data_IF_763868559562
#
_entry.id   IF_763868559562
#
_cell.length_a   1.000
_cell.length_b   1.000
_cell.length_c   1.000
_cell.angle_alpha   90.00
_cell.angle_beta   90.00
_cell.angle_gamma   90.00
#
_symmetry.space_group_name_H-M   'P 1'
#
loop_
_entity.id
_entity.type
_entity.pdbx_description
1 polymer ?
#
# COMPACT_ATOMS: atom_id res chain seq x y z
N UNK A 1 0.41 3.18 -63.14
CA UNK A 1 1.04 3.32 -62.10
C UNK A 1 0.32 4.28 -61.29
N UNK A 2 -0.01 3.12 -59.72
CA UNK A 2 -0.12 3.82 -58.88
C UNK A 2 0.42 3.49 -57.73
N UNK A 3 1.07 4.17 -57.01
CA UNK A 3 1.59 3.56 -55.29
C UNK A 3 0.74 3.55 -54.57
N UNK A 4 0.59 2.29 -53.82
CA UNK A 4 -0.04 1.70 -52.31
C UNK A 4 0.90 2.12 -51.65
N UNK A 5 0.71 3.17 -50.90
CA UNK A 5 1.16 3.95 -49.32
C UNK A 5 0.72 2.20 -48.38
N UNK A 6 1.35 1.43 -48.13
CA UNK A 6 0.89 0.60 -46.49
C UNK A 6 1.53 1.47 -45.63
N UNK A 7 0.33 1.64 -44.82
CA UNK A 7 0.16 1.77 -43.20
C UNK A 7 0.67 0.75 -42.78
N UNK A 8 1.54 0.96 -42.15
CA UNK A 8 2.61 0.45 -41.10
C UNK A 8 1.79 0.44 -39.75
N UNK A 9 1.06 -0.77 -39.20
CA UNK A 9 0.22 -1.03 -37.77
C UNK A 9 1.28 -1.49 -37.01
N UNK A 10 1.59 0.28 -36.18
CA UNK A 10 2.36 -0.46 -34.70
C UNK A 10 1.40 -1.47 -33.93
N UNK A 11 1.64 -2.68 -33.93
CA UNK A 11 1.00 -3.70 -32.62
C UNK A 11 2.29 -3.61 -31.28
N UNK A 12 1.30 -2.35 -30.26
CA UNK A 12 2.16 -2.46 -29.48
C UNK A 12 2.43 -3.97 -28.39
N UNK A 13 3.39 -4.28 -28.26
CA UNK A 13 3.39 -5.38 -27.99
C UNK A 13 2.72 -5.07 -25.84
N UNK A 14 1.88 -5.60 -26.25
CA UNK A 14 1.23 -6.11 -24.41
C UNK A 14 1.97 -6.42 -24.10
N UNK A 15 2.71 -6.08 -22.63
CA UNK A 15 3.62 -7.21 -21.91
C UNK A 15 2.30 -7.94 -20.38
N UNK A 16 2.14 -9.23 -20.71
CA UNK A 16 1.33 -10.48 -19.77
C UNK A 16 2.50 -10.10 -18.75
N UNK A 17 2.09 -9.80 -17.48
CA UNK A 17 1.75 -10.14 -16.07
C UNK A 17 1.91 -11.42 -15.73
N UNK A 18 2.09 -12.32 -14.56
CA UNK A 18 2.46 -13.18 -14.09
C UNK A 18 0.66 -13.84 -13.90
N UNK A 19 -0.14 -13.45 -13.90
CA UNK A 19 -1.56 -13.36 -13.96
C UNK A 19 -2.29 -13.55 -15.19
N UNK A 20 -1.70 -13.05 -16.30
CA UNK A 20 -2.39 -12.97 -17.66
C UNK A 20 -3.06 -11.27 -17.80
N UNK A 21 -3.10 -10.43 -16.91
CA UNK A 21 -3.77 -9.54 -17.04
C UNK A 21 -2.93 -8.59 -18.43
N UNK A 22 -3.65 -8.33 -19.41
CA UNK A 22 -3.32 -7.12 -19.79
C UNK A 22 -3.18 -5.91 -19.48
N UNK A 23 -1.79 -5.43 -19.05
CA UNK A 23 -1.70 -3.54 -18.70
C UNK A 23 -1.58 -2.94 -19.96
N UNK A 24 -2.41 -2.04 -20.24
CA UNK A 24 -1.98 -1.01 -21.10
C UNK A 24 -0.48 -0.04 -20.36
N UNK A 25 0.52 0.21 -21.29
CA UNK A 25 1.42 0.33 -20.57
C UNK A 25 1.57 2.20 -20.25
N UNK A 26 0.47 2.87 -20.54
CA UNK A 26 0.13 4.22 -20.25
C UNK A 26 -0.38 4.89 -19.18
N UNK A 27 -0.60 4.62 -18.35
CA UNK A 27 -0.96 5.15 -16.81
C UNK A 27 -0.02 6.14 -16.68
N UNK A 28 -0.25 7.75 -16.95
CA UNK A 28 0.21 8.83 -16.35
C UNK A 28 0.51 8.80 -14.72
N UNK A 29 0.12 8.31 -13.91
CA UNK A 29 0.01 7.77 -12.62
C UNK A 29 1.17 7.17 -12.19
N UNK A 30 1.89 6.32 -13.05
CA UNK A 30 3.39 5.60 -12.48
C UNK A 30 4.30 6.41 -12.31
N UNK A 31 4.74 8.12 -13.38
CA UNK A 31 5.41 8.44 -13.59
C UNK A 31 5.37 9.97 -12.58
N UNK A 32 4.16 10.09 -11.86
CA UNK A 32 3.88 10.61 -10.98
C UNK A 32 4.19 10.21 -9.14
N UNK A 33 4.57 9.11 -9.09
CA UNK A 33 4.47 8.40 -8.06
C UNK A 33 6.29 8.61 -8.00
N UNK A 34 6.75 8.41 -8.75
CA UNK A 34 8.39 8.54 -8.67
C UNK A 34 8.84 9.61 -8.41
N UNK A 35 8.41 10.89 -8.51
CA UNK A 35 8.89 12.60 -8.32
C UNK A 35 7.78 12.68 -6.75
N UNK A 36 6.71 12.36 -6.79
CA UNK A 36 6.39 12.65 -5.34
C UNK A 36 7.43 11.52 -3.93
N UNK A 37 7.74 10.90 -4.01
CA UNK A 37 8.49 10.35 -3.33
C UNK A 37 9.95 10.60 -2.99
N UNK A 38 10.49 11.17 -4.05
CA UNK A 38 11.86 11.76 -4.11
C UNK A 38 11.55 13.29 -3.47
N UNK A 39 10.22 13.97 -3.80
CA UNK A 39 10.30 15.55 -3.17
C UNK A 39 9.31 14.76 -1.35
N UNK A 40 9.14 13.82 -1.43
CA UNK A 40 8.96 13.60 0.34
C UNK A 40 10.13 13.41 1.20
N UNK A 41 10.85 12.42 0.36
CA UNK A 41 12.24 12.51 1.38
C UNK A 41 13.11 13.35 1.39
N UNK A 42 13.21 14.12 0.46
CA UNK A 42 13.91 15.59 0.15
C UNK A 42 12.92 16.55 1.88
N UNK A 43 11.88 16.60 1.49
CA UNK A 43 11.32 17.21 2.45
C UNK A 43 11.59 17.12 3.97
N UNK A 44 11.41 16.04 3.72
CA UNK A 44 11.98 14.98 5.27
C UNK A 44 13.24 14.96 5.73
N UNK A 45 14.37 15.03 4.97
CA UNK A 45 15.89 15.65 4.87
C UNK A 45 16.09 17.00 5.05
N UNK A 46 15.07 17.87 4.80
CA UNK A 46 15.46 19.00 5.57
C UNK A 46 14.74 19.70 6.79
N UNK A 47 14.16 18.62 7.49
CA UNK A 47 13.71 18.98 8.70
C UNK A 47 14.64 19.17 9.48
N UNK A 48 14.73 20.70 10.53
CA UNK A 48 15.62 20.82 11.95
C UNK A 48 15.91 19.52 12.81
N UNK A 49 16.42 19.63 13.34
CA UNK A 49 16.70 18.63 14.37
C UNK A 49 15.49 18.19 15.85
N UNK A 50 15.30 19.29 15.60
CA UNK A 50 14.08 20.12 16.82
C UNK A 50 12.77 20.19 16.74
N UNK A 51 12.09 19.86 15.48
CA UNK A 51 11.41 19.34 14.48
C UNK A 51 11.14 17.79 14.94
N UNK A 52 12.14 16.96 15.34
CA UNK A 52 11.17 15.85 15.50
C UNK A 52 10.63 15.37 17.19
N UNK A 53 10.11 16.72 17.48
CA UNK A 53 9.46 16.52 19.18
C UNK A 53 8.16 16.13 18.84
N UNK A 54 7.65 16.54 17.74
CA UNK A 54 6.43 15.72 17.58
C UNK A 54 6.60 14.87 16.20
N UNK A 55 6.61 13.97 16.51
CA UNK A 55 5.92 13.11 15.32
C UNK A 55 5.21 12.93 14.34
N UNK A 56 5.23 13.41 13.38
CA UNK A 56 4.24 13.85 12.39
C UNK A 56 3.06 12.73 11.99
N UNK A 57 1.90 12.86 11.86
CA UNK A 57 0.77 11.61 11.72
C UNK A 57 1.19 10.94 10.47
N UNK A 58 1.17 9.41 10.80
CA UNK A 58 1.16 8.61 9.67
C UNK A 58 -0.46 7.84 10.08
N UNK A 59 -0.88 7.23 8.69
CA UNK A 59 -2.05 6.26 8.80
C UNK A 59 -1.43 4.90 8.22
N UNK A 60 -1.98 3.94 8.85
CA UNK A 60 -1.77 2.68 8.33
C UNK A 60 -2.91 1.60 8.12
N UNK A 61 -3.07 1.06 6.66
CA UNK A 61 -4.61 0.75 5.83
C UNK A 61 -4.41 -0.55 5.82
N UNK A 62 -4.84 -1.48 6.61
CA UNK A 62 -5.37 -2.85 6.25
C UNK A 62 -6.84 -2.46 5.49
N UNK A 63 -7.15 -4.24 4.52
CA UNK A 63 -8.35 -3.85 3.80
C UNK A 63 -8.39 -5.29 3.24
N UNK A 64 -9.83 -5.63 3.25
CA UNK A 64 -10.25 -6.64 2.60
C UNK A 64 -10.41 -6.60 1.00
N UNK A 65 -9.44 -7.28 0.19
CA UNK A 65 -9.71 -7.23 -1.32
C UNK A 65 -11.16 -6.42 -2.19
N UNK A 66 -11.02 -5.32 -3.27
CA UNK A 66 -12.60 -4.99 -3.60
C UNK A 66 -12.73 -3.93 -2.01
N UNK A 67 -12.51 -3.94 -1.36
CA UNK A 67 -12.86 -2.55 -0.35
C UNK A 67 -12.34 -1.48 -0.63
N UNK A 68 -11.34 -0.68 -1.81
CA UNK A 68 -10.97 0.17 -2.21
C UNK A 68 -9.95 0.79 -1.74
N UNK A 69 -9.43 0.16 -0.59
CA UNK A 69 -7.85 0.65 -0.22
C UNK A 69 -7.22 1.44 -0.46
N UNK A 70 -6.77 1.40 -2.31
CA UNK A 70 -5.95 2.63 -2.99
C UNK A 70 -6.65 3.80 -3.22
N UNK A 71 -8.04 3.50 -3.75
CA UNK A 71 -8.65 4.60 -4.02
C UNK A 71 -9.02 5.76 -2.67
N UNK A 72 -9.30 5.12 -1.36
CA UNK A 72 -9.32 5.57 -0.64
C UNK A 72 -8.01 6.44 0.27
N UNK A 73 -6.80 5.54 0.23
CA UNK A 73 -5.45 6.20 0.57
C UNK A 73 -4.98 7.71 -0.30
N UNK A 74 -5.77 7.60 -1.88
CA UNK A 74 -5.21 8.83 -2.68
C UNK A 74 -6.36 9.68 -2.34
N UNK A 75 -7.47 9.16 -1.96
CA UNK A 75 -8.44 10.21 -1.56
C UNK A 75 -8.21 11.04 0.19
N UNK A 76 -7.92 10.24 0.70
CA UNK A 76 -7.00 10.48 1.83
C UNK A 76 -5.80 11.41 2.22
N UNK A 77 -4.78 11.38 0.97
CA UNK A 77 -3.55 11.91 0.55
C UNK A 77 -4.21 13.53 0.38
N UNK A 78 -5.38 13.37 -0.49
CA UNK A 78 -5.42 15.22 -1.17
C UNK A 78 -6.33 15.83 0.32
N UNK A 79 -7.15 14.77 0.87
CA UNK A 79 -8.11 15.85 2.12
C UNK A 79 -6.64 15.96 3.11
N UNK A 80 -5.76 15.58 3.15
CA UNK A 80 -5.16 15.49 4.60
C UNK A 80 -4.06 16.87 4.18
N UNK A 81 -3.53 16.87 2.82
CA UNK A 81 -2.49 17.99 1.99
C UNK A 81 -3.91 18.98 2.09
N UNK A 82 -4.87 18.91 1.93
CA UNK A 82 -5.28 20.26 1.70
C UNK A 82 -6.01 20.76 3.32
N UNK A 83 -5.94 19.95 4.41
CA UNK A 83 -6.64 20.71 5.54
C UNK A 83 -4.81 21.04 5.94
N UNK A 84 -3.57 20.40 5.94
CA UNK A 84 -2.18 21.68 6.39
C UNK A 84 -2.07 22.58 5.40
N UNK A 85 -2.46 24.18 6.04
CA UNK A 85 -2.34 25.02 5.91
C UNK A 85 -1.29 25.54 5.72
N UNK A 86 -0.22 24.87 6.09
CA UNK A 86 1.45 25.77 6.05
C UNK A 86 1.88 25.54 4.99
N UNK A 87 2.30 26.45 4.56
CA UNK A 87 3.38 26.88 3.52
C UNK A 87 4.30 25.99 3.56
N UNK A 88 4.89 25.58 4.50
CA UNK A 88 6.02 24.12 4.38
C UNK A 88 5.07 22.79 4.69
N UNK A 89 4.17 23.22 4.75
CA UNK A 89 3.34 21.43 4.81
C UNK A 89 4.69 20.15 4.13
N UNK A 90 4.80 19.52 4.83
CA UNK A 90 5.06 18.36 4.24
C UNK A 90 4.17 17.31 3.14
N UNK A 91 4.69 16.14 1.70
CA UNK A 91 3.72 16.32 0.75
C UNK A 91 3.18 14.77 1.66
N UNK A 92 2.00 14.62 1.98
CA UNK A 92 1.11 13.16 2.10
C UNK A 92 1.53 12.50 0.81
N UNK A 93 2.82 11.29 1.14
CA UNK A 93 2.64 9.84 0.04
C UNK A 93 2.00 9.08 0.58
N UNK A 94 1.41 7.74 -0.62
CA UNK A 94 0.74 6.85 -0.54
C UNK A 94 1.98 5.31 -0.60
N UNK A 95 1.80 4.86 0.09
CA UNK A 95 2.74 3.11 0.23
C UNK A 95 1.98 2.48 -0.37
N UNK A 96 1.92 1.61 -1.17
CA UNK A 96 0.70 0.56 -1.37
C UNK A 96 1.34 -0.88 -2.11
N UNK A 97 1.33 -0.81 -3.58
CA UNK A 97 1.97 -1.95 -3.65
C UNK A 97 3.68 -1.55 -4.47
N UNK A 98 3.60 -0.38 -4.47
CA UNK A 98 5.12 0.24 -4.65
C UNK A 98 5.68 0.04 -3.45
N UNK A 99 5.71 -0.09 -2.15
CA UNK A 99 6.28 -0.62 -0.91
C UNK A 99 7.52 -1.81 -1.43
N UNK A 100 6.92 -3.21 -1.70
CA UNK A 100 7.30 -3.62 -2.16
C UNK A 100 9.16 -3.25 -2.81
N UNK A 101 8.43 -2.68 -4.01
CA UNK A 101 9.76 -2.13 -4.56
C UNK A 101 11.07 -1.47 -3.98
N UNK A 102 10.02 -0.39 -2.77
CA UNK A 102 10.54 0.50 -1.97
C UNK A 102 11.67 -0.15 -1.01
N UNK A 103 10.99 -1.74 -0.79
CA UNK A 103 11.82 -2.27 -0.22
C UNK A 103 13.12 -2.86 -0.48
N UNK A 104 12.83 -3.39 -1.89
CA UNK A 104 14.40 -3.57 -2.61
C UNK A 104 15.04 -2.50 -2.68
N UNK A 105 14.72 -1.48 -2.99
CA UNK A 105 15.66 -0.47 -3.40
C UNK A 105 16.16 -0.30 -2.19
N UNK A 106 15.95 0.15 -1.02
CA UNK A 106 16.12 0.78 0.34
C UNK A 106 17.39 -0.20 0.89
N UNK A 107 17.11 -1.58 0.47
CA UNK A 107 18.04 -2.73 1.22
C UNK A 107 18.97 -3.52 -0.02
N UNK A 108 19.30 -2.97 -1.28
CA UNK A 108 20.10 -3.02 -2.53
C UNK A 108 19.80 -4.54 -2.76
N UNK A 109 18.82 -4.89 -2.86
CA UNK A 109 17.94 -6.34 -3.00
C UNK A 109 17.95 -6.35 -4.65
N UNK A 110 17.96 -7.66 -5.42
CA UNK A 110 17.51 -7.69 -6.59
C UNK A 110 16.19 -7.42 -7.02
N UNK A 111 15.41 -6.90 -8.22
CA UNK A 111 14.01 -6.46 -8.55
C UNK A 111 13.47 -7.57 -8.37
N UNK A 112 14.13 -8.68 -8.97
CA UNK A 112 13.57 -10.37 -8.83
C UNK A 112 12.74 -10.68 -7.89
N UNK A 113 13.15 -10.34 -6.36
CA UNK A 113 12.48 -10.43 -5.40
C UNK A 113 11.42 -9.77 -4.84
N UNK A 114 10.88 -8.94 -6.17
CA UNK A 114 9.35 -8.45 -5.66
C UNK A 114 8.48 -9.41 -5.64
N UNK A 115 8.26 -10.24 -6.11
CA UNK A 115 7.30 -11.43 -6.01
C UNK A 115 7.21 -12.00 -4.70
N UNK A 116 8.49 -11.63 -3.72
CA UNK A 116 8.72 -12.26 -2.27
C UNK A 116 8.43 -12.02 -1.03
N UNK A 117 8.63 -10.58 -1.65
CA UNK A 117 8.11 -9.03 -0.94
C UNK A 117 6.66 -8.76 -0.59
N UNK A 118 5.98 -9.48 -1.82
CA UNK A 118 4.36 -9.16 -2.02
C UNK A 118 3.23 -9.68 -1.04
N UNK A 119 2.53 -9.55 -0.67
CA UNK A 119 1.68 -9.81 0.68
C UNK A 119 0.70 -10.98 -0.02
N UNK A 120 0.72 -10.77 -1.72
CA UNK A 120 -0.33 -11.54 -2.20
C UNK A 120 0.64 -13.10 -2.68
N UNK A 121 2.51 -13.35 -2.32
CA UNK A 121 2.64 -14.32 -2.97
C UNK A 121 2.42 -15.83 -2.50
N UNK A 122 2.13 -16.01 -3.69
CA UNK A 122 1.30 -17.72 -3.75
C UNK A 122 2.38 -18.58 -2.73
N UNK A 123 2.04 -19.51 -2.31
CA UNK A 123 2.97 -20.71 -1.72
C UNK A 123 4.05 -20.99 -2.60
N UNK A 124 4.96 -20.21 -2.20
CA UNK A 124 6.41 -20.63 -3.11
C UNK A 124 6.64 -21.66 -3.66
N UNK A 125 6.71 -21.63 -4.61
CA UNK A 125 6.95 -22.88 -5.66
C UNK A 125 8.12 -23.57 -4.86
N UNK A 126 7.85 -25.14 -5.07
CA UNK A 126 9.32 -25.95 -4.44
C UNK A 126 10.62 -25.44 -4.87
N UNK A 127 10.51 -24.89 -6.97
CA UNK A 127 11.54 -24.12 -6.56
C UNK A 127 12.33 -23.57 -5.66
N UNK A 128 11.43 -22.19 -5.44
CA UNK A 128 11.94 -21.16 -4.35
C UNK A 128 12.37 -21.88 -3.01
N UNK A 129 11.37 -22.99 -2.53
CA UNK A 129 12.03 -23.18 -1.07
C UNK A 129 13.98 -23.73 -0.98
N UNK A 130 13.49 -24.61 -2.28
CA UNK A 130 15.58 -25.50 -3.02
C UNK A 130 15.66 -24.02 -2.74
N UNK A 131 15.47 -23.23 -3.46
CA UNK A 131 16.75 -21.60 -3.93
C UNK A 131 16.72 -21.23 -2.42
N UNK A 132 15.57 -20.93 -1.47
CA UNK A 132 15.98 -20.57 -0.35
C UNK A 132 17.27 -21.23 0.17
N UNK A 133 17.32 -22.65 0.82
CA UNK A 133 17.87 -23.36 1.65
C UNK A 133 19.36 -23.59 1.05
N UNK A 134 19.47 -23.00 -0.48
CA UNK A 134 20.59 -23.24 -1.11
C UNK A 134 21.52 -21.56 -0.49
N UNK A 135 20.57 -20.68 -0.32
CA UNK A 135 21.09 -19.32 -0.09
C UNK A 135 20.95 -18.52 -1.03
N UNK A 136 20.49 -18.84 -2.59
CA UNK A 136 20.60 -18.26 -3.44
C UNK A 136 20.07 -17.06 -4.11
N UNK A 137 18.87 -16.91 -2.61
CA UNK A 137 18.02 -15.41 -2.30
C UNK A 137 17.93 -15.81 -0.81
N UNK A 138 17.39 -14.30 -0.39
CA UNK A 138 17.55 -14.44 1.22
C UNK A 138 16.06 -15.02 1.91
N UNK A 139 15.87 -15.66 2.36
CA UNK A 139 14.59 -16.25 2.96
C UNK A 139 13.34 -15.22 3.22
N UNK A 140 12.23 -15.50 2.94
CA UNK A 140 10.80 -15.30 3.37
C UNK A 140 11.06 -14.08 4.50
N UNK A 141 11.02 -14.48 6.20
CA UNK A 141 11.62 -14.00 6.53
C UNK A 141 12.18 -12.76 6.76
N UNK A 142 13.91 -12.85 5.95
CA UNK A 142 15.11 -12.22 5.93
C UNK A 142 14.04 -10.82 5.38
N UNK A 143 13.43 -10.70 4.03
CA UNK A 143 12.65 -9.94 3.42
C UNK A 143 11.39 -9.08 4.12
N UNK A 144 10.72 -10.09 5.30
CA UNK A 144 9.45 -9.65 6.31
C UNK A 144 10.27 -8.65 6.92
N UNK A 145 11.78 -8.75 7.81
CA UNK A 145 12.48 -8.10 8.76
C UNK A 145 12.90 -6.93 7.64
N UNK A 146 13.40 -7.08 6.35
CA UNK A 146 13.22 -5.59 6.04
C UNK A 146 12.66 -4.87 5.37
N UNK A 147 11.24 -4.99 5.31
CA UNK A 147 9.85 -4.58 5.02
C UNK A 147 9.22 -3.90 6.36
N UNK A 148 9.54 -4.46 7.34
CA UNK A 148 9.07 -4.24 8.69
C UNK A 148 10.49 -3.06 9.02
N UNK A 149 11.50 -2.99 8.71
CA UNK A 149 12.43 -1.38 8.62
C UNK A 149 12.11 -0.44 8.02
N UNK A 150 11.80 -0.62 7.13
CA UNK A 150 11.20 0.34 5.76
C UNK A 150 10.06 0.89 5.91
N UNK A 151 9.52 0.13 6.82
CA UNK A 151 7.89 0.12 7.44
C UNK A 151 8.08 1.20 8.34
N UNK A 152 9.11 0.80 9.42
CA UNK A 152 9.13 1.62 10.59
C UNK A 152 9.58 3.16 10.34
N UNK A 153 10.71 3.20 9.38
CA UNK A 153 11.25 4.20 8.89
C UNK A 153 10.30 4.93 8.71
N UNK A 154 9.36 4.74 7.42
CA UNK A 154 8.53 5.60 6.64
C UNK A 154 7.34 6.17 7.81
N UNK A 155 6.80 5.40 8.84
CA UNK A 155 5.89 6.13 9.76
C UNK A 155 6.46 6.95 10.63
N UNK A 156 8.12 6.46 11.17
CA UNK A 156 8.49 7.70 11.63
C UNK A 156 8.92 8.63 10.81
N UNK A 157 9.16 8.73 9.65
CA UNK A 157 8.96 10.41 9.38
C UNK A 157 7.92 11.02 9.08
N UNK A 158 6.62 10.35 9.27
CA UNK A 158 5.24 10.82 9.45
C UNK A 158 4.73 11.58 7.77
N UNK A 159 3.45 11.57 7.63
CA UNK A 159 2.67 11.96 6.07
C UNK A 159 2.86 11.08 5.28
N UNK A 160 2.78 9.89 6.18
CA UNK A 160 2.80 8.23 5.13
C UNK A 160 1.33 7.70 5.14
N UNK A 161 1.14 7.15 4.40
CA UNK A 161 -0.19 6.69 4.13
C UNK A 161 -0.03 5.06 3.86
N UNK A 162 0.57 3.91 4.44
CA UNK A 162 0.97 2.64 4.48
C UNK A 162 -0.12 1.65 4.44
N UNK A 163 -0.50 0.76 2.82
CA UNK A 163 -1.30 0.18 2.67
C UNK A 163 -0.89 -1.28 2.37
N UNK A 164 -1.39 -2.02 3.79
CA UNK A 164 -0.66 -3.49 3.61
C UNK A 164 0.33 -4.01 4.42
N UNK A 165 0.85 -4.72 3.27
CA UNK A 165 2.46 -5.36 3.93
C UNK A 165 2.32 -5.71 5.74
N UNK A 166 1.13 -6.03 6.54
CA UNK A 166 1.38 -6.00 8.05
C UNK A 166 1.66 -4.45 8.73
N UNK A 167 1.53 -3.12 7.66
CA UNK A 167 1.84 -2.08 8.44
C UNK A 167 1.03 -1.81 9.88
N UNK A 168 -0.08 -1.79 9.80
CA UNK A 168 -1.14 -2.01 11.15
C UNK A 168 -0.45 -2.74 12.29
N UNK A 169 0.41 -4.19 11.85
CA UNK A 169 0.71 -5.08 13.32
C UNK A 169 2.10 -4.34 13.60
N UNK A 170 3.30 -4.17 12.14
CA UNK A 170 4.61 -3.67 12.81
C UNK A 170 4.42 -2.25 13.25
N UNK A 171 3.57 -1.53 12.72
CA UNK A 171 3.30 -0.13 14.01
C UNK A 171 2.61 0.11 15.10
N UNK A 172 1.98 -1.27 15.55
CA UNK A 172 0.99 -1.21 16.68
C UNK A 172 1.50 -0.10 17.76
N UNK A 173 2.65 0.12 18.22
CA UNK A 173 3.00 0.87 19.08
C UNK A 173 3.57 1.87 19.03
N UNK A 174 3.90 2.44 17.41
CA UNK A 174 3.80 4.07 16.95
C UNK A 174 2.76 4.55 17.86
N UNK A 175 2.78 6.05 18.43
CA UNK A 175 1.97 6.68 18.67
C UNK A 175 1.38 7.85 17.46
N UNK A 176 2.09 7.51 16.74
CA UNK A 176 1.99 9.01 15.76
C UNK A 176 1.09 8.12 14.76
N UNK A 177 0.59 6.70 14.72
CA UNK A 177 0.09 5.90 13.15
C UNK A 177 -1.29 6.06 13.77
N UNK A 178 -2.32 6.16 13.33
CA UNK A 178 -3.34 5.92 13.24
C UNK A 178 -3.43 4.65 12.50
N UNK A 179 -4.79 3.23 13.08
CA UNK A 179 -4.53 1.87 12.37
C UNK A 179 -6.31 1.75 11.72
N UNK A 180 -6.29 1.61 10.32
CA UNK A 180 -7.16 1.39 9.77
C UNK A 180 -7.62 0.34 9.09
N UNK A 181 -9.04 -0.28 9.53
CA UNK A 181 -9.75 -1.88 8.53
C UNK A 181 -10.59 -1.00 7.79
N UNK A 182 -10.44 -1.24 6.65
CA UNK A 182 -11.30 -1.52 4.94
C UNK A 182 -12.18 -2.56 5.05
N UNK A 183 -13.32 -2.42 5.40
CA UNK A 183 -14.35 -3.78 4.85
C UNK A 183 -15.38 -3.50 3.99
N UNK A 184 -15.92 -4.52 3.82
CA UNK A 184 -17.44 -4.48 2.65
C UNK A 184 -18.23 -5.91 2.13
N UNK A 185 -18.95 -5.64 2.25
CA UNK A 185 -20.12 -6.83 1.45
C UNK A 185 -19.53 -7.03 0.31
N UNK A 186 -19.31 -8.91 0.00
CA UNK A 186 -18.17 -9.45 -0.65
C UNK A 186 -19.02 -9.13 -2.35
N UNK A 187 -20.27 -8.87 -2.08
CA UNK A 187 -21.09 -8.45 -3.29
C UNK A 187 -20.45 -7.21 -3.94
N UNK A 188 -19.99 -5.95 -3.05
CA UNK A 188 -19.30 -4.50 -3.37
C UNK A 188 -18.61 -4.68 -3.54
N UNK A 189 -17.54 -5.79 -3.20
CA UNK A 189 -16.27 -5.77 -3.33
C UNK A 189 -16.09 -6.48 -4.79
N UNK A 190 -16.37 -7.47 -4.64
CA UNK A 190 -16.77 -8.42 -6.23
C UNK A 190 -16.98 -7.25 -7.43
N UNK A 191 -17.95 -6.48 -7.68
CA UNK A 191 -18.33 -5.54 -8.67
C UNK A 191 -17.14 -4.43 -8.62
N UNK A 192 -16.53 -3.85 -7.64
CA UNK A 192 -15.29 -2.79 -7.37
C UNK A 192 -14.41 -3.69 -7.99
N UNK A 193 -13.83 -5.09 -7.60
CA UNK A 193 -12.69 -5.35 -8.23
C UNK A 193 -12.66 -6.04 -9.33
N UNK A 194 -13.68 -6.32 -9.91
CA UNK A 194 -14.25 -6.25 -11.42
C UNK A 194 -14.26 -5.25 -12.52
N UNK A 195 -14.31 -4.23 -12.09
CA UNK A 195 -14.26 -2.66 -12.33
C UNK A 195 -12.97 -2.19 -12.30
N UNK A 196 -12.45 -2.25 -11.49
CA UNK A 196 -10.90 -1.64 -10.99
C UNK A 196 -10.12 -2.28 -11.53
N UNK A 197 -9.86 -3.72 -11.73
CA UNK A 197 -9.20 -4.65 -12.78
C UNK A 197 -9.40 -5.11 -13.58
N UNK A 198 -10.33 -4.39 -14.43
CA UNK A 198 -11.21 -4.97 -15.73
C UNK A 198 -11.20 -6.44 -15.97
N UNK A 199 -11.50 -6.92 -15.38
CA UNK A 199 -11.71 -8.77 -14.10
C UNK A 199 -13.34 -9.29 -15.04
N UNK A 200 -13.84 -10.32 -15.68
CA UNK A 200 -14.59 -10.93 -15.20
C UNK A 200 -15.43 -10.86 -13.74
N UNK A 201 -16.55 -11.06 -13.35
CA UNK A 201 -16.87 -11.30 -11.91
C UNK A 201 -16.65 -12.79 -11.50
N UNK A 202 -16.06 -13.74 -12.39
CA UNK A 202 -15.90 -14.95 -11.78
C UNK A 202 -14.36 -14.99 -11.35
N UNK A 203 -14.05 -14.25 -12.27
CA UNK A 203 -12.08 -13.69 -11.78
C UNK A 203 -12.02 -13.02 -10.92
N UNK A 204 -12.75 -12.06 -10.69
CA UNK A 204 -12.70 -11.02 -9.30
C UNK A 204 -12.67 -11.97 -8.47
N UNK A 205 -14.01 -12.71 -7.70
CA UNK A 205 -13.97 -13.44 -6.79
C UNK A 205 -13.54 -14.51 -6.86
N UNK A 206 -12.66 -14.71 -7.42
CA UNK A 206 -11.37 -15.60 -7.61
C UNK A 206 -10.10 -15.20 -6.80
N UNK A 207 -9.42 -13.98 -7.48
CA UNK A 207 -8.94 -12.96 -7.08
C UNK A 207 -9.11 -12.64 -5.63
N UNK A 208 -10.61 -12.08 -4.74
CA UNK A 208 -10.18 -11.67 -4.25
C UNK A 208 -10.04 -12.78 -3.13
N UNK A 209 -10.82 -14.01 -3.45
CA UNK A 209 -10.22 -15.47 -2.07
C UNK A 209 -8.97 -15.39 -1.89
N UNK A 210 -8.16 -15.41 -3.16
CA UNK A 210 -6.71 -15.84 -3.23
C UNK A 210 -6.01 -14.65 -2.20
N UNK A 211 -6.27 -13.31 -2.57
CA UNK A 211 -5.79 -12.55 -1.90
C UNK A 211 -5.93 -11.95 -0.54
N UNK A 212 -7.05 -12.19 -0.15
CA UNK A 212 -7.37 -12.27 1.64
C UNK A 212 -7.00 -13.39 2.14
N UNK A 213 -7.26 -14.45 1.68
CA UNK A 213 -6.50 -15.87 2.14
C UNK A 213 -4.72 -15.57 2.18
N UNK A 214 -4.19 -15.02 0.84
CA UNK A 214 -2.68 -14.73 1.13
C UNK A 214 -2.49 -13.89 2.45
N UNK A 215 -3.13 -12.43 2.37
CA UNK A 215 -3.23 -11.85 3.83
C UNK A 215 -3.07 -12.18 5.04
N UNK A 216 -4.19 -13.02 5.26
CA UNK A 216 -4.55 -13.66 6.55
C UNK A 216 -2.90 -14.41 6.76
N UNK A 217 -2.47 -15.17 5.76
CA UNK A 217 -1.46 -16.36 6.38
C UNK A 217 0.03 -15.54 6.27
N UNK A 218 -0.24 -14.45 5.57
CA UNK A 218 0.81 -13.25 5.76
C UNK A 218 1.08 -12.86 7.30
N UNK A 219 0.09 -12.22 7.22
CA UNK A 219 0.03 -11.76 8.85
C UNK A 219 -0.21 -12.64 9.82
N UNK A 220 -0.57 -13.68 9.93
CA UNK A 220 -0.37 -14.94 11.09
C UNK A 220 1.35 -15.65 10.60
N UNK A 221 1.49 -15.65 9.51
CA UNK A 221 2.91 -16.10 9.67
C UNK A 221 4.36 -15.91 10.13
N UNK A 222 4.16 -14.59 9.93
CA UNK A 222 5.23 -13.59 9.92
C UNK A 222 5.14 -12.82 11.56
N UNK A 223 3.84 -12.22 11.87
CA UNK A 223 3.32 -11.23 12.62
C UNK A 223 2.80 -12.02 14.22
N UNK A 224 2.48 -13.27 13.97
CA UNK A 224 1.72 -14.28 14.96
C UNK A 224 0.41 -13.38 15.40
N UNK A 225 -0.64 -12.77 14.42
CA UNK A 225 -1.70 -12.11 14.85
C UNK A 225 -2.37 -12.23 13.74
N UNK A 226 -4.22 -11.83 14.19
CA UNK A 226 -4.81 -12.48 12.89
C UNK A 226 -5.64 -10.96 12.61
N UNK A 227 -5.53 -10.84 11.19
CA UNK A 227 -5.84 -9.44 10.26
C UNK A 227 -7.27 -9.00 10.80
N UNK A 228 -8.04 -9.85 11.35
CA UNK A 228 -9.86 -9.67 11.38
C UNK A 228 -10.09 -9.53 12.62
N UNK A 229 -8.96 -9.48 13.74
CA UNK A 229 -8.76 -8.79 15.43
C UNK A 229 -9.25 -7.45 14.70
N UNK A 230 -10.49 -6.63 15.87
CA UNK A 230 -10.66 -5.41 15.27
C UNK A 230 -9.56 -4.43 16.43
N UNK A 231 -9.44 -5.25 17.40
CA UNK A 231 -8.44 -4.41 18.25
C UNK A 231 -7.03 -4.16 18.19
N UNK A 232 -6.50 -4.47 16.71
CA UNK A 232 -5.54 -4.28 16.01
C UNK A 232 -5.69 -2.57 15.43
N UNK A 233 -6.96 -1.90 15.54
CA UNK A 233 -7.07 -0.97 14.70
C UNK A 233 -8.24 0.03 15.53
N UNK A 234 -7.49 1.66 15.27
CA UNK A 234 -8.61 2.72 15.73
C UNK A 234 -9.55 2.47 15.20
N UNK A 235 -9.79 2.64 14.07
CA UNK A 235 -11.71 2.13 13.49
C UNK A 235 -11.69 1.15 12.17
N UNK A 236 -12.41 0.44 12.27
CA UNK A 236 -12.80 -0.52 11.11
C UNK A 236 -13.95 0.46 10.26
N UNK A 237 -14.39 0.53 9.08
CA UNK A 237 -15.01 0.93 8.20
C UNK A 237 -15.57 0.11 7.06
N UNK A 238 -16.62 -0.19 7.06
CA UNK A 238 -17.75 -0.64 6.02
C UNK A 238 -18.00 0.33 4.85
N UNK A 239 -16.78 0.19 3.61
CA UNK A 239 -16.54 0.62 2.63
C UNK A 239 -17.89 0.88 1.84
N UNK A 240 -18.48 -0.31 1.72
CA UNK A 240 -19.86 -0.82 0.94
C UNK A 240 -21.19 0.38 1.16
N UNK A 241 -21.08 0.61 2.64
CA UNK A 241 -21.73 1.51 3.35
C UNK A 241 -21.69 2.87 3.25
N UNK A 242 -20.47 2.91 3.45
CA UNK A 242 -20.12 4.98 3.48
C UNK A 242 -19.91 5.21 2.20
N UNK A 243 -19.44 4.39 0.91
CA UNK A 243 -18.70 4.97 0.01
C UNK A 243 -17.48 4.83 0.41
N UNK A 244 -16.30 5.84 -0.79
CA UNK A 244 -14.94 5.60 -0.70
C UNK A 244 -14.70 7.47 -0.11
N UNK A 245 -15.34 8.11 -0.46
CA UNK A 245 -15.38 8.92 -0.47
C UNK A 245 -15.53 9.25 1.38
N UNK A 246 -16.96 9.18 1.56
CA UNK A 246 -17.29 9.20 2.61
C UNK A 246 -16.16 8.44 3.86
N UNK A 247 -15.85 7.01 3.90
CA UNK A 247 -14.42 6.23 4.28
C UNK A 247 -13.29 7.40 4.53
N UNK A 248 -13.16 7.88 3.57
CA UNK A 248 -11.91 9.12 4.10
C UNK A 248 -11.69 9.94 4.48
N UNK A 249 -13.48 10.38 4.04
CA UNK A 249 -13.66 12.00 5.48
C UNK A 249 -13.45 11.17 6.30
N UNK A 250 -14.12 10.72 6.92
CA UNK A 250 -13.97 9.83 8.64
C UNK A 250 -12.30 9.79 8.96
N UNK A 251 -11.85 9.18 8.05
CA UNK A 251 -10.73 8.60 8.09
C UNK A 251 -9.85 10.11 8.86
N UNK A 252 -9.79 11.08 7.81
CA UNK A 252 -9.12 12.06 7.69
C UNK A 252 -9.42 12.80 9.38
N UNK A 253 -10.60 13.03 9.68
CA UNK A 253 -11.57 13.36 10.39
C UNK A 253 -10.81 12.67 11.97
N UNK A 254 -11.26 11.70 12.02
CA UNK A 254 -10.31 10.95 12.93
C UNK A 254 -9.07 11.00 13.70
N UNK A 255 -8.29 10.52 12.42
CA UNK A 255 -6.97 10.67 12.75
C UNK A 255 -5.91 12.53 12.88
N UNK A 256 -7.01 13.68 12.66
CA UNK A 256 -6.46 14.80 12.70
C UNK A 256 -6.60 15.02 14.13
N UNK A 257 -7.78 14.32 14.71
CA UNK A 257 -8.44 14.89 16.15
C UNK A 257 -7.50 13.96 17.08
N UNK A 258 -7.01 12.39 16.77
CA UNK A 258 -6.02 12.13 17.70
C UNK A 258 -4.81 12.74 17.50
N UNK A 259 -4.07 13.12 16.27
CA UNK A 259 -3.07 14.32 16.41
C UNK A 259 -3.05 15.19 17.74
N UNK A 260 -3.95 15.88 17.23
CA UNK A 260 -4.32 17.01 18.30
C UNK A 260 -4.20 16.55 19.77
N UNK A 261 -5.01 15.37 20.33
CA UNK A 261 -5.09 14.88 21.95
C UNK A 261 -3.61 14.37 21.83
N UNK A 262 -2.89 13.71 20.99
CA UNK A 262 -1.50 14.19 21.24
C UNK A 262 -0.11 14.42 22.31
N UNK A 263 -0.22 15.92 21.00
CA UNK A 263 0.47 17.28 21.11
C UNK A 263 -0.03 18.02 22.42
N UNK A 264 -1.19 17.17 23.01
CA UNK A 264 -1.65 18.01 24.06
C UNK A 264 -1.49 17.27 25.40
N UNK A 265 -1.60 15.97 25.14
CA UNK A 265 -0.85 15.11 26.45
C UNK A 265 0.88 15.13 26.97
N UNK A 266 1.86 16.17 25.75
CA UNK A 266 3.26 16.02 25.55
C UNK A 266 3.41 17.54 26.43
N UNK A 267 2.62 17.98 26.12
CA UNK A 267 2.80 19.58 26.81
C UNK A 267 2.27 19.81 28.66
#
# INVERSE_FOLDING_TARGET
MGEEAGEAKQEGLACQDEFGIIRKENHPYLIMKIDVFGSYLQSQAALPENARESQPLSIAISRETGAGGRTIAELLCQKLAAAEKSPNAHPWAVFDSSLAKRVLEDHELPPNLERFVTEDARLLPVEAIVEEVLGLHPSGWTLAQHTTKTILRLAGLGHAILVGRGANVITARLPNVFHVRLVAPLLARNRHAAEFYHLSEADAAKLIREQDHARRRYVRRYFNSEIDDPTLYDVTLNTGRLGFAGAAEVIAQLALQQRRTFVERDR
#
